data_IF_055958173366
#
_entry.id   IF_055958173366
#
_cell.length_a   1.000
_cell.length_b   1.000
_cell.length_c   1.000
_cell.angle_alpha   90.00
_cell.angle_beta   90.00
_cell.angle_gamma   90.00
#
_symmetry.space_group_name_H-M   'P 1'
#
loop_
_entity.id
_entity.type
_entity.pdbx_description
1 polymer ?
#
# COMPACT_ATOMS: atom_id res chain seq x y z
N UNK A 1 -27.72 9.84 4.59
CA UNK A 1 -27.63 9.80 3.30
C UNK A 1 -26.50 8.72 3.28
N UNK A 2 -26.31 8.17 2.18
CA UNK A 2 -25.92 6.81 1.97
C UNK A 2 -24.51 7.05 1.48
N UNK A 3 -23.50 7.26 2.73
CA UNK A 3 -22.09 7.23 1.80
C UNK A 3 -21.69 5.94 1.13
N UNK A 4 -20.99 6.44 -0.15
CA UNK A 4 -20.76 4.92 -1.60
C UNK A 4 -19.59 4.54 -0.51
N UNK A 5 -19.67 3.65 0.16
CA UNK A 5 -18.74 2.55 1.10
C UNK A 5 -17.54 1.89 -0.06
N UNK A 6 -18.19 1.89 -1.18
CA UNK A 6 -17.50 1.09 -2.06
C UNK A 6 -16.82 2.05 -3.57
N UNK A 7 -15.60 2.17 -3.38
CA UNK A 7 -15.07 3.15 -4.73
C UNK A 7 -14.55 1.71 -5.68
N UNK A 8 -14.04 2.21 -6.82
CA UNK A 8 -13.90 1.76 -8.35
C UNK A 8 -12.58 1.91 -8.18
N UNK A 9 -11.54 1.31 -9.43
CA UNK A 9 -10.08 1.63 -9.20
C UNK A 9 -9.68 3.21 -9.87
N UNK A 10 -10.39 3.50 -10.38
CA UNK A 10 -10.35 4.66 -10.73
C UNK A 10 -10.70 5.70 -9.36
N UNK A 11 -11.34 5.42 -8.58
CA UNK A 11 -11.65 6.55 -7.45
C UNK A 11 -10.68 6.86 -6.48
N UNK A 12 -10.43 5.04 -5.93
CA UNK A 12 -9.01 5.24 -5.44
C UNK A 12 -7.49 5.57 -6.20
N UNK A 13 -7.75 5.59 -6.95
CA UNK A 13 -5.98 6.35 -8.16
C UNK A 13 -6.53 7.99 -7.76
N UNK A 14 -7.75 8.58 -7.74
CA UNK A 14 -7.65 9.89 -7.47
C UNK A 14 -7.54 10.23 -5.99
N UNK A 15 -8.24 8.98 -5.34
CA UNK A 15 -7.91 9.60 -3.87
C UNK A 15 -6.58 9.41 -3.47
N UNK A 16 -5.45 8.63 -4.26
CA UNK A 16 -4.07 8.21 -3.77
C UNK A 16 -3.50 9.27 -4.74
N UNK A 17 -3.97 9.88 -5.24
CA UNK A 17 -2.99 10.40 -5.97
C UNK A 17 -2.21 9.74 -7.02
N UNK A 18 -3.14 8.41 -7.32
CA UNK A 18 -1.94 7.29 -8.21
C UNK A 18 -2.01 7.38 -9.37
N UNK A 19 -1.70 6.89 -10.35
CA UNK A 19 -2.20 6.17 -11.67
C UNK A 19 -3.03 5.06 -11.16
N UNK A 20 -4.06 4.80 -12.26
CA UNK A 20 -4.26 4.06 -12.44
C UNK A 20 -4.04 2.63 -12.21
N UNK A 21 -3.09 2.13 -13.55
CA UNK A 21 -2.24 1.36 -13.76
C UNK A 21 -1.32 0.83 -11.95
N UNK A 22 -0.87 1.49 -11.14
CA UNK A 22 -0.34 1.27 -10.04
C UNK A 22 -1.44 0.78 -10.01
N UNK A 23 -2.41 1.49 -9.57
CA UNK A 23 -3.35 0.69 -8.46
C UNK A 23 -3.82 -0.64 -9.11
N UNK A 24 -3.98 -0.87 -10.06
CA UNK A 24 -4.24 -2.22 -10.85
C UNK A 24 -3.01 -3.35 -10.34
N UNK A 25 -1.51 -2.68 -10.55
CA UNK A 25 -0.64 -3.77 -9.97
C UNK A 25 -0.92 -4.01 -8.88
N UNK A 26 -0.72 -3.30 -7.85
CA UNK A 26 -0.77 -2.87 -5.78
C UNK A 26 -2.11 -4.49 -5.77
N UNK A 27 -3.12 -3.54 -6.51
CA UNK A 27 -4.54 -4.83 -6.33
C UNK A 27 -4.02 -6.17 -6.55
N UNK A 28 -3.94 -6.51 -7.82
CA UNK A 28 -3.29 -7.90 -8.48
C UNK A 28 -1.97 -8.48 -7.51
N UNK A 29 -1.27 -7.12 -7.01
CA UNK A 29 0.08 -8.03 -5.82
C UNK A 29 -0.81 -7.97 -4.23
N UNK A 30 -2.02 -7.47 -4.11
CA UNK A 30 -2.12 -7.93 -3.01
C UNK A 30 -1.75 -6.92 -2.03
N UNK A 31 -1.27 -5.98 -2.37
CA UNK A 31 -0.71 -4.58 -1.51
C UNK A 31 -1.87 -3.76 -1.10
N UNK A 32 -2.89 -3.42 -2.03
CA UNK A 32 -3.45 -2.36 -1.34
C UNK A 32 -4.95 -3.72 -1.14
N UNK A 33 -5.89 -3.38 -0.38
CA UNK A 33 -6.68 -4.38 0.10
C UNK A 33 -8.05 -3.71 -0.71
N UNK A 34 -8.83 -4.72 -1.16
CA UNK A 34 -9.41 -5.01 -2.39
C UNK A 34 -9.88 -6.38 -2.57
N UNK A 35 -11.80 -6.02 -2.92
CA UNK A 35 -11.93 -7.14 -3.15
C UNK A 35 -12.22 -7.17 -4.35
N UNK A 36 -12.29 -8.83 -5.04
CA UNK A 36 -12.68 -9.47 -6.38
C UNK A 36 -14.31 -9.69 -6.52
N UNK A 37 -15.16 -8.78 -7.21
CA UNK A 37 -16.60 -9.20 -6.94
C UNK A 37 -17.26 -9.07 -8.22
N UNK A 38 -17.57 -10.07 -8.95
CA UNK A 38 -18.05 -10.49 -10.10
C UNK A 38 -16.84 -10.11 -11.45
N UNK A 39 -16.03 -9.85 -11.07
CA UNK A 39 -14.47 -9.92 -11.90
C UNK A 39 -14.15 -8.25 -11.93
N UNK A 40 -14.94 -7.69 -11.08
CA UNK A 40 -14.49 -6.26 -10.77
C UNK A 40 -13.66 -6.15 -9.54
N UNK A 41 -12.73 -5.03 -9.28
CA UNK A 41 -12.28 -4.82 -8.13
C UNK A 41 -13.13 -4.06 -7.42
N UNK A 42 -12.96 -3.74 -6.33
CA UNK A 42 -14.32 -2.99 -5.29
C UNK A 42 -13.39 -2.73 -4.46
N UNK A 43 -13.02 -1.43 -3.95
CA UNK A 43 -12.45 -0.87 -2.50
C UNK A 43 -13.16 -0.42 -1.65
N UNK A 44 -12.92 -0.63 -0.25
CA UNK A 44 -13.98 0.17 0.50
C UNK A 44 -13.11 1.49 1.28
N UNK A 45 -13.91 2.16 0.93
CA UNK A 45 -13.09 3.32 2.16
C UNK A 45 -12.33 3.17 3.14
N UNK A 46 -13.17 3.35 4.27
CA UNK A 46 -12.59 3.02 5.06
C UNK A 46 -11.66 1.81 5.50
N UNK A 47 -11.26 1.09 4.73
CA UNK A 47 -10.10 0.09 5.00
C UNK A 47 -9.08 0.78 3.79
N UNK A 48 -8.90 1.57 2.83
CA UNK A 48 -8.02 2.45 2.32
C UNK A 48 -7.66 3.05 3.00
N UNK A 49 -8.35 3.86 4.16
CA UNK A 49 -7.93 5.06 4.90
C UNK A 49 -7.18 4.41 6.14
N UNK A 50 -7.65 3.47 6.51
CA UNK A 50 -7.00 2.06 7.37
C UNK A 50 -5.56 1.83 6.93
N UNK A 51 -5.17 1.36 5.74
CA UNK A 51 -4.10 0.63 5.30
C UNK A 51 -3.04 1.95 4.86
N UNK A 52 -3.54 3.28 4.48
CA UNK A 52 -2.61 4.04 4.38
C UNK A 52 -2.19 4.65 5.58
N UNK A 53 -2.53 4.58 6.96
CA UNK A 53 -2.37 4.96 7.67
C UNK A 53 -1.35 3.44 8.33
N UNK A 54 -1.55 2.50 8.13
CA UNK A 54 -1.00 0.95 8.33
C UNK A 54 0.63 1.45 7.47
N UNK A 55 0.52 1.71 6.21
CA UNK A 55 1.24 1.63 5.29
C UNK A 55 2.23 2.91 5.76
N UNK A 56 1.80 4.33 6.53
CA UNK A 56 2.98 4.96 6.96
C UNK A 56 3.34 4.39 8.37
N UNK A 57 3.00 3.76 9.04
CA UNK A 57 3.94 3.37 10.05
C UNK A 57 4.71 2.51 9.66
N UNK A 58 3.86 1.36 8.53
CA UNK A 58 5.17 0.39 8.80
C UNK A 58 6.38 0.87 7.72
N UNK A 59 6.41 2.35 6.88
CA UNK A 59 7.07 2.69 5.96
C UNK A 59 8.51 3.39 7.44
N UNK A 60 7.97 3.86 8.38
CA UNK A 60 8.57 4.65 9.77
C UNK A 60 9.88 3.06 10.08
N UNK A 61 8.73 2.15 10.25
CA UNK A 61 9.41 0.95 11.04
C UNK A 61 10.78 0.17 10.36
N UNK A 62 9.93 0.00 8.90
CA UNK A 62 11.34 -0.58 8.05
C UNK A 62 12.34 0.33 7.69
N UNK A 63 12.18 1.73 8.26
CA UNK A 63 13.65 2.40 8.19
C UNK A 63 13.49 2.16 9.58
N UNK A 64 13.02 1.87 10.75
CA UNK A 64 14.50 1.44 11.53
C UNK A 64 14.91 0.13 11.87
N UNK A 65 14.31 -0.64 11.12
CA UNK A 65 14.94 -1.65 11.48
C UNK A 65 15.94 -2.20 10.31
N UNK A 66 16.36 -1.30 9.33
CA UNK A 66 17.56 -1.68 8.59
C UNK A 66 18.34 -0.61 8.79
N UNK A 67 18.48 -0.01 9.90
CA UNK A 67 19.41 1.15 10.72
C UNK A 67 20.09 -0.08 11.85
N UNK A 68 19.27 -0.84 11.96
CA UNK A 68 19.83 -1.73 13.22
C UNK A 68 20.92 -2.90 12.98
N UNK A 69 21.16 -3.27 11.14
CA UNK A 69 21.71 -4.63 10.67
C UNK A 69 22.63 -4.02 9.90
N UNK A 70 24.02 -4.24 11.04
CA UNK A 70 24.71 -4.80 10.33
C UNK A 70 26.18 -3.91 9.53
N UNK A 71 26.63 -3.04 10.59
CA UNK A 71 27.99 -2.47 10.03
C UNK A 71 28.70 -3.94 10.22
N UNK A 72 28.70 -4.80 8.70
CA UNK A 72 29.86 -5.77 8.59
C UNK A 72 31.38 -4.98 7.87
N UNK A 73 32.15 -4.75 8.59
CA UNK A 73 33.33 -4.05 8.52
C UNK A 73 34.15 -5.20 6.93
N UNK A 74 34.18 -4.41 6.15
CA UNK A 74 35.24 -4.69 4.99
C UNK A 74 36.65 -4.53 6.11
N UNK A 75 37.19 -5.46 6.83
CA UNK A 75 38.46 -5.51 6.70
C UNK A 75 38.96 -6.11 5.74
N UNK A 76 39.70 -5.65 4.93
CA UNK A 76 40.59 -6.06 3.65
C UNK A 76 41.80 -5.87 4.43
N UNK A 77 42.57 -7.31 5.14
CA UNK A 77 44.09 -6.63 5.36
C UNK A 77 44.89 -7.45 4.32
N UNK A 78 45.62 -6.83 4.31
CA UNK A 78 47.18 -6.78 2.56
C UNK A 78 47.16 -8.45 2.67
#
# INVERSE_FOLDING_TARGET
>A
MKEKEIMTVKQVAEYLQMDEHTIYKLARSGQIPSIKIAGQWRFKKEVIDKWISDESLERVLQNMKSSSAGKKGKVNRT
#
